data_IF_033805891918
#
_entry.id   IF_033805891918
#
_cell.length_a   1.000
_cell.length_b   1.000
_cell.length_c   1.000
_cell.angle_alpha   90.00
_cell.angle_beta   90.00
_cell.angle_gamma   90.00
#
_symmetry.space_group_name_H-M   'P 1'
#
loop_
_entity.id
_entity.type
_entity.pdbx_description
1 polymer ?
2 non-polymer ?
3 water ?
#
# COMPACT_ATOMS: atom_id res chain seq x y z
N UNK A 1 12.19 2.56 -31.38
CA UNK A 1 12.11 3.35 -30.17
C UNK A 1 11.30 2.67 -29.06
N UNK A 2 11.25 3.29 -27.89
CA UNK A 2 10.44 2.77 -26.81
C UNK A 2 8.97 2.65 -27.18
N UNK A 3 8.25 1.76 -26.53
CA UNK A 3 6.78 1.68 -26.58
C UNK A 3 6.23 2.75 -25.64
N UNK A 4 5.47 3.70 -26.18
CA UNK A 4 4.89 4.74 -25.31
C UNK A 4 3.63 4.24 -24.62
N UNK A 5 3.36 4.82 -23.45
CA UNK A 5 2.20 4.44 -22.65
C UNK A 5 1.42 5.74 -22.37
N UNK A 6 0.14 5.74 -22.71
CA UNK A 6 -0.76 6.86 -22.53
C UNK A 6 -1.84 6.54 -21.53
N UNK A 7 -2.58 7.53 -21.06
CA UNK A 7 -3.73 7.23 -20.18
C UNK A 7 -4.70 6.29 -20.89
N UNK A 8 -4.76 6.35 -22.22
CA UNK A 8 -5.71 5.53 -22.94
C UNK A 8 -5.17 4.15 -23.25
N UNK A 9 -3.92 3.86 -22.98
CA UNK A 9 -3.35 2.55 -23.19
C UNK A 9 -3.96 1.54 -22.23
N UNK A 10 -4.12 0.31 -22.69
CA UNK A 10 -4.60 -0.74 -21.76
C UNK A 10 -3.44 -1.19 -20.91
N UNK A 11 -3.56 -1.13 -19.59
CA UNK A 11 -2.40 -1.47 -18.77
C UNK A 11 -2.85 -2.37 -17.62
N UNK A 12 -1.89 -2.92 -16.91
CA UNK A 12 -2.18 -3.61 -15.66
C UNK A 12 -2.80 -2.68 -14.62
N UNK A 13 -3.36 -3.29 -13.58
CA UNK A 13 -3.85 -2.57 -12.43
C UNK A 13 -2.74 -1.74 -11.79
N UNK A 14 -3.14 -0.63 -11.21
CA UNK A 14 -2.24 0.19 -10.42
C UNK A 14 -1.75 -0.63 -9.24
N UNK A 15 -0.56 -0.30 -8.77
CA UNK A 15 -0.04 -1.01 -7.60
C UNK A 15 -0.25 -0.14 -6.35
N UNK A 16 -0.45 -0.81 -5.23
CA UNK A 16 -0.40 -0.18 -3.92
C UNK A 16 0.99 0.43 -3.66
N UNK A 17 1.07 1.40 -2.74
CA UNK A 17 2.40 1.94 -2.47
C UNK A 17 3.32 0.84 -1.97
N UNK A 18 2.81 -0.12 -1.21
CA UNK A 18 3.61 -1.21 -0.67
C UNK A 18 4.14 -2.08 -1.81
N UNK A 19 3.30 -2.42 -2.76
CA UNK A 19 3.72 -3.32 -3.85
C UNK A 19 4.64 -2.58 -4.83
N UNK A 20 4.37 -1.26 -5.00
CA UNK A 20 5.28 -0.49 -5.86
C UNK A 20 6.68 -0.44 -5.26
N UNK A 21 6.74 -0.18 -3.95
CA UNK A 21 8.06 -0.18 -3.28
C UNK A 21 8.73 -1.54 -3.36
N UNK A 22 7.92 -2.60 -3.24
CA UNK A 22 8.53 -3.94 -3.35
C UNK A 22 9.18 -4.12 -4.72
N UNK A 23 8.47 -3.67 -5.76
CA UNK A 23 9.05 -3.76 -7.11
C UNK A 23 10.36 -3.01 -7.24
N UNK A 24 10.36 -1.77 -6.72
CA UNK A 24 11.57 -0.97 -6.80
C UNK A 24 12.70 -1.62 -6.02
N UNK A 25 12.40 -1.98 -4.77
CA UNK A 25 13.45 -2.48 -3.88
C UNK A 25 14.00 -3.81 -4.36
N UNK A 26 13.14 -4.69 -4.80
CA UNK A 26 13.61 -6.03 -5.18
C UNK A 26 14.33 -5.98 -6.50
N UNK A 27 13.81 -5.15 -7.43
CA UNK A 27 14.40 -5.09 -8.77
C UNK A 27 15.77 -4.44 -8.78
N UNK A 28 15.94 -3.45 -7.91
CA UNK A 28 17.15 -2.63 -7.92
C UNK A 28 18.00 -2.88 -6.68
N UNK A 29 17.56 -3.79 -5.81
CA UNK A 29 18.30 -4.06 -4.57
C UNK A 29 18.55 -2.80 -3.74
N UNK A 30 17.42 -2.11 -3.50
CA UNK A 30 17.34 -0.92 -2.68
C UNK A 30 16.49 -1.15 -1.43
N UNK A 31 16.40 -0.12 -0.58
CA UNK A 31 15.60 -0.26 0.64
C UNK A 31 14.79 1.00 0.87
N UNK A 32 14.15 1.52 -0.18
CA UNK A 32 13.25 2.65 0.06
C UNK A 32 12.15 2.26 1.01
N UNK A 33 11.73 3.18 1.88
CA UNK A 33 10.60 2.95 2.76
C UNK A 33 9.41 3.86 2.38
N UNK A 34 9.62 4.83 1.49
CA UNK A 34 8.54 5.74 1.13
C UNK A 34 8.52 6.07 -0.36
N UNK A 35 7.35 6.13 -0.99
CA UNK A 35 7.25 6.51 -2.39
C UNK A 35 7.89 7.88 -2.61
N UNK A 36 7.77 8.74 -1.59
CA UNK A 36 8.38 10.08 -1.72
C UNK A 36 9.89 10.06 -2.03
N UNK A 37 10.62 9.03 -1.66
CA UNK A 37 12.05 8.95 -1.85
C UNK A 37 12.40 8.80 -3.32
N UNK A 38 11.44 8.52 -4.19
CA UNK A 38 11.69 8.52 -5.64
C UNK A 38 11.97 9.93 -6.14
N UNK A 39 11.82 10.94 -5.30
CA UNK A 39 12.09 12.33 -5.66
C UNK A 39 13.53 12.52 -6.11
N UNK A 40 14.42 11.58 -5.78
CA UNK A 40 15.82 11.73 -6.13
C UNK A 40 16.10 11.43 -7.60
N UNK A 41 15.20 10.72 -8.29
CA UNK A 41 15.42 10.43 -9.71
C UNK A 41 16.35 9.27 -9.94
N UNK A 42 17.13 8.80 -8.97
CA UNK A 42 18.15 7.78 -9.28
C UNK A 42 17.56 6.43 -9.66
N UNK A 43 16.51 6.01 -8.96
CA UNK A 43 15.88 4.71 -9.33
C UNK A 43 15.36 4.69 -10.76
N UNK A 44 14.70 5.80 -11.15
CA UNK A 44 14.21 5.87 -12.53
C UNK A 44 15.37 5.77 -13.53
N UNK A 45 16.46 6.47 -13.24
CA UNK A 45 17.62 6.35 -14.14
C UNK A 45 18.11 4.92 -14.29
N UNK A 46 18.16 4.21 -13.15
CA UNK A 46 18.59 2.82 -13.26
C UNK A 46 17.58 1.94 -13.99
N UNK A 47 16.28 2.16 -13.80
CA UNK A 47 15.32 1.34 -14.55
C UNK A 47 15.44 1.57 -16.04
N UNK A 48 15.76 2.82 -16.43
CA UNK A 48 16.00 3.08 -17.85
C UNK A 48 17.21 2.32 -18.43
N UNK A 49 18.26 2.22 -17.63
CA UNK A 49 19.45 1.46 -17.97
C UNK A 49 19.07 -0.01 -18.16
N UNK A 50 18.24 -0.50 -17.24
CA UNK A 50 17.77 -1.89 -17.30
C UNK A 50 16.92 -2.15 -18.54
N UNK A 51 16.02 -1.22 -18.86
CA UNK A 51 15.21 -1.35 -20.06
C UNK A 51 16.01 -1.25 -21.35
N UNK A 52 16.85 -0.25 -21.45
CA UNK A 52 17.58 0.11 -22.65
C UNK A 52 19.04 0.39 -22.27
N UNK A 53 19.84 -0.64 -22.06
CA UNK A 53 21.23 -0.44 -21.61
C UNK A 53 21.99 0.51 -22.54
N UNK A 54 22.62 1.51 -21.91
CA UNK A 54 23.34 2.54 -22.68
C UNK A 54 22.49 3.78 -22.93
N UNK A 55 21.23 3.82 -22.48
CA UNK A 55 20.40 4.98 -22.77
C UNK A 55 20.69 6.12 -21.79
N UNK A 56 21.26 5.76 -20.66
CA UNK A 56 21.43 6.62 -19.48
C UNK A 56 22.91 6.79 -19.17
N UNK A 57 23.31 7.99 -18.76
CA UNK A 57 24.68 8.24 -18.31
C UNK A 57 24.83 7.83 -16.85
N UNK A 58 24.88 6.53 -16.64
CA UNK A 58 24.87 5.97 -15.30
C UNK A 58 25.94 6.57 -14.40
N UNK A 59 27.12 6.83 -14.94
CA UNK A 59 28.24 7.33 -14.16
C UNK A 59 27.93 8.70 -13.56
N UNK A 60 27.00 9.44 -14.17
CA UNK A 60 26.73 10.81 -13.74
C UNK A 60 25.61 10.84 -12.72
N UNK A 61 24.94 9.70 -12.52
CA UNK A 61 23.83 9.63 -11.57
C UNK A 61 24.31 9.70 -10.14
N UNK A 62 23.69 10.51 -9.32
CA UNK A 62 24.00 10.58 -7.90
C UNK A 62 23.08 9.65 -7.15
N UNK A 63 23.57 8.47 -6.82
CA UNK A 63 22.71 7.49 -6.16
C UNK A 63 22.45 7.84 -4.70
N UNK A 64 23.28 8.72 -4.14
CA UNK A 64 23.10 9.03 -2.72
C UNK A 64 22.77 10.50 -2.52
N UNK A 65 22.07 11.06 -3.49
CA UNK A 65 21.63 12.44 -3.49
C UNK A 65 20.79 12.73 -2.27
N UNK A 66 20.96 13.89 -1.64
CA UNK A 66 20.23 14.33 -0.47
C UNK A 66 19.71 15.76 -0.58
N UNK A 67 20.13 16.40 -1.66
CA UNK A 67 19.80 17.81 -1.91
C UNK A 67 18.98 18.00 -3.16
N UNK A 68 17.96 18.87 -3.10
CA UNK A 68 17.09 19.00 -4.28
C UNK A 68 17.85 19.34 -5.54
N UNK A 69 18.95 20.08 -5.49
CA UNK A 69 19.57 20.42 -6.79
C UNK A 69 20.21 19.16 -7.37
N UNK A 70 20.61 18.23 -6.50
CA UNK A 70 21.09 16.94 -6.97
C UNK A 70 19.97 16.09 -7.59
N UNK A 71 18.77 16.11 -7.00
CA UNK A 71 17.63 15.40 -7.60
C UNK A 71 17.36 15.89 -9.00
N UNK A 72 17.47 17.22 -9.17
CA UNK A 72 17.23 17.79 -10.51
C UNK A 72 18.25 17.33 -11.53
N UNK A 73 19.52 17.24 -11.12
CA UNK A 73 20.52 16.71 -12.04
C UNK A 73 20.20 15.29 -12.47
N UNK A 74 19.79 14.47 -11.52
CA UNK A 74 19.41 13.09 -11.88
C UNK A 74 18.23 13.09 -12.84
N UNK A 75 17.22 13.92 -12.61
CA UNK A 75 16.10 13.91 -13.57
C UNK A 75 16.50 14.44 -14.93
N UNK A 76 17.50 15.29 -15.04
CA UNK A 76 17.90 15.74 -16.38
C UNK A 76 18.56 14.61 -17.12
N UNK A 77 19.32 13.80 -16.34
CA UNK A 77 19.84 12.57 -16.95
C UNK A 77 18.70 11.69 -17.46
N UNK A 78 17.66 11.51 -16.67
CA UNK A 78 16.50 10.70 -17.12
C UNK A 78 15.83 11.29 -18.35
N UNK A 79 15.66 12.61 -18.32
CA UNK A 79 15.00 13.26 -19.47
C UNK A 79 15.82 13.05 -20.75
N UNK A 80 17.13 13.08 -20.67
CA UNK A 80 17.97 12.82 -21.84
C UNK A 80 17.78 11.40 -22.35
N UNK A 81 17.63 10.45 -21.42
CA UNK A 81 17.35 9.05 -21.76
C UNK A 81 16.00 8.94 -22.47
N UNK A 82 14.99 9.61 -21.91
CA UNK A 82 13.67 9.60 -22.57
C UNK A 82 13.77 10.16 -23.97
N UNK A 83 14.52 11.26 -24.13
CA UNK A 83 14.62 11.83 -25.50
C UNK A 83 15.29 10.84 -26.44
N UNK A 84 16.40 10.23 -26.01
CA UNK A 84 17.14 9.29 -26.82
C UNK A 84 16.28 8.13 -27.30
N UNK A 85 15.43 7.64 -26.41
CA UNK A 85 14.59 6.49 -26.73
C UNK A 85 13.23 6.85 -27.28
N UNK A 86 12.94 8.12 -27.58
CA UNK A 86 11.65 8.49 -28.15
C UNK A 86 10.48 8.34 -27.20
N UNK A 87 10.73 8.54 -25.92
CA UNK A 87 9.66 8.44 -24.92
C UNK A 87 8.88 9.76 -24.90
N UNK A 88 7.59 9.69 -25.16
CA UNK A 88 6.80 10.95 -25.22
C UNK A 88 6.04 11.08 -23.93
N UNK A 89 6.85 11.42 -22.95
CA UNK A 89 6.27 11.71 -21.64
C UNK A 89 6.98 12.97 -21.13
N UNK A 90 6.21 13.94 -20.64
CA UNK A 90 6.87 15.07 -19.99
C UNK A 90 6.98 14.80 -18.50
N UNK A 91 8.22 14.90 -18.01
CA UNK A 91 8.48 14.62 -16.59
C UNK A 91 8.27 15.91 -15.79
N UNK A 92 7.38 15.88 -14.79
CA UNK A 92 7.10 17.09 -14.01
C UNK A 92 8.17 17.27 -12.94
N UNK A 93 9.39 17.49 -13.39
CA UNK A 93 10.54 17.43 -12.52
C UNK A 93 10.39 18.37 -11.31
N UNK A 94 9.94 19.61 -11.56
CA UNK A 94 9.84 20.60 -10.50
C UNK A 94 8.95 20.12 -9.37
N UNK A 95 7.92 19.36 -9.77
CA UNK A 95 7.04 18.84 -8.72
C UNK A 95 7.66 17.67 -7.98
N UNK A 96 8.22 16.70 -8.68
CA UNK A 96 8.72 15.47 -8.07
C UNK A 96 9.82 15.71 -7.07
N UNK A 97 10.73 16.65 -7.37
CA UNK A 97 11.92 16.77 -6.51
C UNK A 97 11.53 17.37 -5.17
N UNK A 98 10.30 17.87 -5.04
CA UNK A 98 9.89 18.46 -3.77
C UNK A 98 9.49 17.39 -2.75
N UNK A 99 9.39 16.12 -3.16
CA UNK A 99 9.08 15.05 -2.22
C UNK A 99 7.64 14.90 -1.79
N UNK A 100 6.66 15.44 -2.51
CA UNK A 100 5.24 15.32 -2.14
C UNK A 100 4.71 13.95 -2.57
N UNK A 101 3.90 13.25 -1.78
CA UNK A 101 3.48 11.90 -2.12
C UNK A 101 2.67 11.83 -3.38
N UNK A 102 1.63 12.65 -3.52
CA UNK A 102 0.72 12.44 -4.64
C UNK A 102 1.38 12.58 -6.01
N UNK A 103 2.27 13.58 -6.11
CA UNK A 103 2.96 13.84 -7.38
C UNK A 103 3.88 12.67 -7.70
N UNK A 104 4.61 12.22 -6.69
CA UNK A 104 5.54 11.12 -6.93
C UNK A 104 4.84 9.80 -7.19
N UNK A 105 3.72 9.60 -6.50
CA UNK A 105 2.95 8.35 -6.68
C UNK A 105 2.33 8.34 -8.07
N UNK A 106 1.82 9.47 -8.53
CA UNK A 106 1.26 9.54 -9.89
C UNK A 106 2.30 9.20 -10.94
N UNK A 107 3.49 9.81 -10.82
CA UNK A 107 4.47 9.53 -11.85
C UNK A 107 4.95 8.08 -11.79
N UNK A 108 5.15 7.51 -10.58
CA UNK A 108 5.67 6.12 -10.58
C UNK A 108 4.61 5.16 -11.09
N UNK A 109 3.31 5.46 -10.88
CA UNK A 109 2.32 4.60 -11.50
C UNK A 109 2.45 4.58 -13.02
N UNK A 110 2.65 5.73 -13.64
CA UNK A 110 2.88 5.74 -15.10
C UNK A 110 4.17 4.99 -15.38
N UNK A 111 5.25 5.29 -14.67
CA UNK A 111 6.55 4.75 -15.07
C UNK A 111 6.52 3.22 -15.00
N UNK A 112 5.86 2.65 -13.96
CA UNK A 112 5.77 1.19 -13.89
C UNK A 112 5.03 0.63 -15.12
N UNK A 113 3.96 1.30 -15.60
CA UNK A 113 3.26 0.85 -16.83
C UNK A 113 4.21 0.96 -18.02
N UNK A 114 4.97 2.07 -18.08
CA UNK A 114 5.97 2.19 -19.13
C UNK A 114 6.99 1.06 -19.11
N UNK A 115 7.48 0.79 -17.91
CA UNK A 115 8.48 -0.25 -17.70
C UNK A 115 7.88 -1.56 -18.19
N UNK A 116 6.68 -1.89 -17.70
CA UNK A 116 6.11 -3.20 -18.05
C UNK A 116 5.90 -3.39 -19.55
N UNK A 117 5.58 -2.28 -20.26
CA UNK A 117 5.38 -2.31 -21.70
C UNK A 117 6.68 -2.50 -22.47
N UNK A 118 7.81 -2.20 -21.82
CA UNK A 118 9.08 -2.20 -22.55
C UNK A 118 10.09 -3.24 -22.08
N UNK A 119 9.88 -3.82 -20.89
CA UNK A 119 10.92 -4.71 -20.35
C UNK A 119 10.95 -6.06 -21.05
N UNK A 120 12.14 -6.52 -21.38
CA UNK A 120 12.32 -7.71 -22.22
C UNK A 120 12.70 -8.94 -21.40
N UNK A 121 12.80 -8.78 -20.08
CA UNK A 121 13.14 -9.93 -19.24
C UNK A 121 14.64 -10.14 -19.07
N UNK A 122 15.47 -9.23 -19.60
CA UNK A 122 16.92 -9.46 -19.45
C UNK A 122 17.33 -9.53 -17.99
N UNK A 123 18.34 -10.38 -17.72
CA UNK A 123 18.93 -10.39 -16.40
C UNK A 123 19.62 -9.07 -16.11
N UNK A 124 19.62 -8.59 -14.88
CA UNK A 124 20.25 -7.27 -14.68
C UNK A 124 20.95 -7.21 -13.34
N UNK A 125 22.14 -6.65 -13.22
CA UNK A 125 22.73 -6.59 -11.87
C UNK A 125 22.79 -5.14 -11.43
N UNK A 126 21.82 -4.74 -10.60
CA UNK A 126 21.68 -3.31 -10.29
C UNK A 126 22.78 -2.83 -9.36
N UNK A 127 23.33 -3.76 -8.58
CA UNK A 127 24.45 -3.42 -7.72
C UNK A 127 25.70 -3.31 -8.60
N UNK A 128 25.89 -4.33 -9.45
CA UNK A 128 27.08 -4.23 -10.29
C UNK A 128 26.97 -2.99 -11.18
N UNK A 129 25.75 -2.54 -11.49
CA UNK A 129 25.58 -1.40 -12.39
C UNK A 129 25.78 -0.02 -11.75
N UNK A 130 25.74 0.05 -10.42
CA UNK A 130 25.96 1.27 -9.69
C UNK A 130 27.45 1.40 -9.37
N UNK A 131 28.18 0.41 -9.84
CA UNK A 131 29.59 0.13 -9.68
C UNK A 131 29.94 -0.18 -8.22
N UNK B 1 -15.25 -12.80 30.01
CA UNK B 1 -14.46 -11.97 29.13
C UNK B 1 -13.97 -12.71 27.90
N UNK B 2 -13.39 -11.98 26.98
CA UNK B 2 -12.91 -12.58 25.77
C UNK B 2 -11.78 -13.59 25.98
N UNK B 3 -11.69 -14.55 25.06
CA UNK B 3 -10.55 -15.46 24.95
C UNK B 3 -9.45 -14.66 24.23
N UNK B 4 -8.31 -14.49 24.89
CA UNK B 4 -7.20 -13.77 24.29
C UNK B 4 -6.38 -14.67 23.38
N UNK B 5 -5.78 -14.05 22.37
CA UNK B 5 -4.92 -14.80 21.45
C UNK B 5 -3.54 -14.17 21.42
N UNK B 6 -2.49 -14.96 21.59
CA UNK B 6 -1.12 -14.52 21.70
C UNK B 6 -0.31 -15.11 20.56
N UNK B 7 0.90 -14.60 20.35
CA UNK B 7 1.76 -15.22 19.36
C UNK B 7 2.02 -16.68 19.69
N UNK B 8 1.93 -17.06 20.94
CA UNK B 8 2.18 -18.43 21.36
C UNK B 8 0.94 -19.29 21.30
N UNK B 9 -0.23 -18.72 21.04
CA UNK B 9 -1.46 -19.51 20.93
C UNK B 9 -1.38 -20.41 19.73
N UNK B 10 -1.97 -21.60 19.78
CA UNK B 10 -2.11 -22.46 18.62
C UNK B 10 -3.31 -21.97 17.81
N UNK B 11 -3.07 -21.55 16.58
CA UNK B 11 -4.14 -20.99 15.76
C UNK B 11 -4.18 -21.62 14.37
N UNK B 12 -5.25 -21.35 13.62
CA UNK B 12 -5.30 -21.75 12.23
C UNK B 12 -4.19 -21.10 11.40
N UNK B 13 -4.00 -21.64 10.19
CA UNK B 13 -3.01 -21.05 9.29
C UNK B 13 -3.36 -19.60 8.96
N UNK B 14 -2.30 -18.84 8.71
CA UNK B 14 -2.47 -17.46 8.22
C UNK B 14 -3.17 -17.46 6.87
N UNK B 15 -3.86 -16.35 6.59
CA UNK B 15 -4.52 -16.27 5.30
C UNK B 15 -3.76 -15.31 4.39
N UNK B 16 -3.81 -15.56 3.08
CA UNK B 16 -3.20 -14.63 2.12
C UNK B 16 -4.00 -13.32 2.14
N UNK B 17 -3.44 -12.26 1.57
CA UNK B 17 -4.17 -10.99 1.52
C UNK B 17 -5.53 -11.24 0.83
N UNK B 18 -5.50 -12.12 -0.18
CA UNK B 18 -6.70 -12.38 -0.99
C UNK B 18 -7.79 -13.05 -0.18
N UNK B 19 -7.43 -14.13 0.52
CA UNK B 19 -8.41 -14.88 1.30
C UNK B 19 -8.90 -14.08 2.50
N UNK B 20 -8.07 -13.19 3.04
CA UNK B 20 -8.45 -12.37 4.20
C UNK B 20 -9.52 -11.39 3.76
N UNK B 21 -9.33 -10.79 2.59
CA UNK B 21 -10.39 -9.90 2.11
C UNK B 21 -11.72 -10.60 1.85
N UNK B 22 -11.62 -11.82 1.31
CA UNK B 22 -12.82 -12.62 1.10
C UNK B 22 -13.60 -12.83 2.42
N UNK B 23 -12.88 -13.16 3.48
CA UNK B 23 -13.49 -13.38 4.80
C UNK B 23 -14.19 -12.10 5.28
N UNK B 24 -13.45 -11.00 5.17
CA UNK B 24 -14.04 -9.72 5.58
C UNK B 24 -15.25 -9.38 4.73
N UNK B 25 -15.07 -9.51 3.41
CA UNK B 25 -16.17 -9.08 2.53
C UNK B 25 -17.41 -9.95 2.65
N UNK B 26 -17.26 -11.29 2.75
CA UNK B 26 -18.45 -12.13 2.84
C UNK B 26 -19.11 -12.06 4.21
N UNK B 27 -18.28 -11.96 5.27
CA UNK B 27 -18.86 -11.89 6.59
C UNK B 27 -19.64 -10.62 6.85
N UNK B 28 -19.12 -9.51 6.30
CA UNK B 28 -19.71 -8.23 6.67
C UNK B 28 -20.50 -7.62 5.51
N UNK B 29 -20.52 -8.34 4.39
CA UNK B 29 -21.21 -7.86 3.18
C UNK B 29 -20.63 -6.53 2.72
N UNK B 30 -19.31 -6.52 2.52
CA UNK B 30 -18.54 -5.38 2.07
C UNK B 30 -17.85 -5.65 0.73
N UNK B 31 -17.18 -4.65 0.18
CA UNK B 31 -16.49 -4.82 -1.09
C UNK B 31 -15.11 -4.21 -1.05
N UNK B 32 -14.36 -4.51 0.01
CA UNK B 32 -12.99 -4.00 0.08
C UNK B 32 -12.18 -4.65 -1.03
N UNK B 33 -11.22 -3.94 -1.58
CA UNK B 33 -10.32 -4.54 -2.55
C UNK B 33 -8.86 -4.53 -2.11
N UNK B 34 -8.61 -3.89 -0.97
CA UNK B 34 -7.25 -3.81 -0.47
C UNK B 34 -7.24 -3.94 1.05
N UNK B 35 -6.27 -4.68 1.58
CA UNK B 35 -6.11 -4.78 3.04
C UNK B 35 -5.94 -3.41 3.64
N UNK B 36 -5.31 -2.50 2.90
CA UNK B 36 -5.07 -1.13 3.41
C UNK B 36 -6.34 -0.42 3.81
N UNK B 37 -7.47 -0.80 3.21
CA UNK B 37 -8.77 -0.16 3.51
C UNK B 37 -9.30 -0.52 4.88
N UNK B 38 -8.65 -1.46 5.61
CA UNK B 38 -9.05 -1.70 6.99
C UNK B 38 -8.59 -0.56 7.89
N UNK B 39 -7.87 0.43 7.33
CA UNK B 39 -7.41 1.63 8.02
C UNK B 39 -8.55 2.38 8.68
N UNK B 40 -9.77 2.19 8.20
CA UNK B 40 -10.91 2.98 8.66
C UNK B 40 -11.42 2.50 10.02
N UNK B 41 -11.10 1.24 10.39
CA UNK B 41 -11.49 0.74 11.71
C UNK B 41 -12.93 0.29 11.75
N UNK B 42 -13.77 0.60 10.75
CA UNK B 42 -15.17 0.24 10.89
C UNK B 42 -15.42 -1.26 10.83
N UNK B 43 -14.67 -2.00 10.02
CA UNK B 43 -14.92 -3.44 9.95
C UNK B 43 -14.64 -4.09 11.30
N UNK B 44 -13.52 -3.69 11.91
CA UNK B 44 -13.20 -4.29 13.22
C UNK B 44 -14.27 -3.97 14.26
N UNK B 45 -14.77 -2.72 14.26
CA UNK B 45 -15.86 -2.38 15.17
C UNK B 45 -17.02 -3.33 14.97
N UNK B 46 -17.40 -3.53 13.69
CA UNK B 46 -18.58 -4.38 13.46
C UNK B 46 -18.31 -5.83 13.83
N UNK B 47 -17.10 -6.32 13.61
CA UNK B 47 -16.82 -7.70 14.05
C UNK B 47 -16.90 -7.82 15.57
N UNK B 48 -16.51 -6.76 16.28
CA UNK B 48 -16.69 -6.83 17.75
C UNK B 48 -18.17 -6.84 18.15
N UNK B 49 -19.04 -6.11 17.44
CA UNK B 49 -20.48 -6.17 17.61
C UNK B 49 -21.02 -7.59 17.36
N UNK B 50 -20.49 -8.26 16.33
CA UNK B 50 -20.85 -9.63 15.99
C UNK B 50 -20.43 -10.62 17.08
N UNK B 51 -19.19 -10.44 17.57
CA UNK B 51 -18.67 -11.36 18.60
C UNK B 51 -19.38 -11.19 19.94
N UNK B 52 -19.50 -9.91 20.34
CA UNK B 52 -19.99 -9.56 21.67
C UNK B 52 -21.01 -8.43 21.54
N UNK B 53 -22.23 -8.73 21.14
CA UNK B 53 -23.23 -7.69 20.96
C UNK B 53 -23.36 -6.75 22.15
N UNK B 54 -23.25 -5.46 21.88
CA UNK B 54 -23.28 -4.47 22.97
C UNK B 54 -21.94 -4.01 23.48
N UNK B 55 -20.87 -4.65 23.04
CA UNK B 55 -19.54 -4.27 23.50
C UNK B 55 -19.07 -2.96 22.85
N UNK B 56 -19.69 -2.62 21.75
CA UNK B 56 -19.33 -1.52 20.84
C UNK B 56 -20.50 -0.60 20.63
N UNK B 57 -20.31 0.73 20.67
CA UNK B 57 -21.38 1.65 20.36
C UNK B 57 -21.46 1.75 18.84
N UNK B 58 -22.09 0.73 18.26
CA UNK B 58 -22.21 0.63 16.80
C UNK B 58 -22.75 1.93 16.20
N UNK B 59 -23.71 2.57 16.88
CA UNK B 59 -24.34 3.79 16.40
C UNK B 59 -23.36 4.94 16.23
N UNK B 60 -22.26 4.94 16.95
CA UNK B 60 -21.20 5.94 16.90
C UNK B 60 -20.21 5.59 15.81
N UNK B 61 -20.26 4.37 15.26
CA UNK B 61 -19.28 4.03 14.21
C UNK B 61 -19.53 4.73 12.87
N UNK B 62 -18.42 5.23 12.29
CA UNK B 62 -18.48 5.93 11.02
C UNK B 62 -18.15 4.96 9.88
N UNK B 63 -19.19 4.35 9.33
CA UNK B 63 -19.06 3.38 8.25
C UNK B 63 -18.72 4.02 6.91
N UNK B 64 -18.90 5.32 6.79
CA UNK B 64 -18.48 5.97 5.56
C UNK B 64 -17.35 6.97 5.80
N UNK B 65 -16.54 6.67 6.82
CA UNK B 65 -15.41 7.57 7.09
C UNK B 65 -14.51 7.69 5.88
N UNK B 66 -13.95 8.85 5.55
CA UNK B 66 -13.00 8.97 4.45
C UNK B 66 -11.79 9.82 4.83
N UNK B 67 -11.76 10.31 6.06
CA UNK B 67 -10.74 11.16 6.62
C UNK B 67 -10.10 10.53 7.84
N UNK B 68 -8.80 10.77 7.98
CA UNK B 68 -8.10 10.06 9.06
C UNK B 68 -8.63 10.31 10.46
N UNK B 69 -9.15 11.47 10.85
CA UNK B 69 -9.60 11.63 12.23
C UNK B 69 -10.84 10.78 12.51
N UNK B 70 -11.59 10.47 11.44
CA UNK B 70 -12.77 9.62 11.56
C UNK B 70 -12.32 8.17 11.78
N UNK B 71 -11.22 7.79 11.12
CA UNK B 71 -10.64 6.47 11.32
C UNK B 71 -10.25 6.32 12.79
N UNK B 72 -9.66 7.43 13.29
CA UNK B 72 -9.23 7.35 14.70
C UNK B 72 -10.41 7.22 15.65
N UNK B 73 -11.52 7.91 15.35
CA UNK B 73 -12.69 7.75 16.22
C UNK B 73 -13.16 6.31 16.20
N UNK B 74 -13.17 5.70 15.01
CA UNK B 74 -13.58 4.30 14.97
C UNK B 74 -12.62 3.44 15.81
N UNK B 75 -11.29 3.70 15.72
CA UNK B 75 -10.37 2.86 16.48
C UNK B 75 -10.52 3.09 17.99
N UNK B 76 -10.87 4.29 18.43
CA UNK B 76 -11.08 4.50 19.87
C UNK B 76 -12.31 3.74 20.35
N UNK B 77 -13.33 3.67 19.47
CA UNK B 77 -14.48 2.83 19.77
C UNK B 77 -14.07 1.37 19.90
N UNK B 78 -13.24 0.85 19.01
CA UNK B 78 -12.69 -0.51 19.13
C UNK B 78 -11.91 -0.72 20.41
N UNK B 79 -11.03 0.25 20.71
CA UNK B 79 -10.24 0.15 21.95
C UNK B 79 -11.14 0.06 23.18
N UNK B 80 -12.23 0.82 23.18
CA UNK B 80 -13.10 0.76 24.37
C UNK B 80 -13.78 -0.60 24.46
N UNK B 81 -14.08 -1.18 23.28
CA UNK B 81 -14.67 -2.52 23.27
C UNK B 81 -13.70 -3.56 23.78
N UNK B 82 -12.45 -3.47 23.34
CA UNK B 82 -11.39 -4.37 23.81
C UNK B 82 -11.28 -4.26 25.34
N UNK B 83 -11.25 -2.99 25.81
CA UNK B 83 -11.12 -2.85 27.27
C UNK B 83 -12.33 -3.49 27.96
N UNK B 84 -13.51 -3.19 27.44
CA UNK B 84 -14.73 -3.69 28.08
C UNK B 84 -14.74 -5.22 28.11
N UNK B 85 -14.21 -5.86 27.08
CA UNK B 85 -14.26 -7.33 27.07
C UNK B 85 -12.97 -8.00 27.51
N UNK B 86 -11.99 -7.23 28.04
CA UNK B 86 -10.80 -7.82 28.62
C UNK B 86 -9.81 -8.32 27.60
N UNK B 87 -9.82 -7.71 26.41
CA UNK B 87 -8.90 -8.11 25.34
C UNK B 87 -7.55 -7.48 25.62
N UNK B 88 -6.44 -8.18 25.71
CA UNK B 88 -5.25 -7.51 26.21
C UNK B 88 -4.28 -7.13 25.10
N UNK B 89 -4.78 -7.15 23.87
CA UNK B 89 -4.05 -6.68 22.71
C UNK B 89 -3.96 -5.16 22.61
N UNK B 90 -2.76 -4.63 22.45
CA UNK B 90 -2.64 -3.20 22.17
C UNK B 90 -2.83 -2.98 20.66
N UNK B 91 -3.65 -2.01 20.29
CA UNK B 91 -3.85 -1.70 18.86
C UNK B 91 -2.91 -0.58 18.43
N UNK B 92 -2.09 -0.79 17.40
CA UNK B 92 -1.20 0.27 16.88
C UNK B 92 -1.95 1.26 16.01
N UNK B 93 -2.84 2.05 16.62
CA UNK B 93 -3.77 2.90 15.86
C UNK B 93 -3.07 3.81 14.88
N UNK B 94 -1.99 4.48 15.29
CA UNK B 94 -1.27 5.39 14.39
C UNK B 94 -0.81 4.71 13.11
N UNK B 95 -0.32 3.47 13.19
CA UNK B 95 0.16 2.81 11.96
C UNK B 95 -0.98 2.36 11.07
N UNK B 96 -2.08 1.98 11.70
CA UNK B 96 -3.21 1.41 10.96
C UNK B 96 -3.91 2.47 10.15
N UNK B 97 -4.19 3.61 10.78
CA UNK B 97 -5.00 4.62 10.11
C UNK B 97 -4.26 5.31 8.96
N UNK B 98 -2.94 5.22 8.88
CA UNK B 98 -2.18 5.66 7.74
C UNK B 98 -2.33 4.73 6.55
N UNK B 99 -2.95 3.56 6.78
CA UNK B 99 -3.21 2.69 5.65
C UNK B 99 -1.98 1.92 5.24
N UNK B 100 -1.02 1.77 6.16
CA UNK B 100 0.21 1.02 5.88
C UNK B 100 -0.10 -0.47 5.71
N UNK B 101 0.34 -1.04 4.60
CA UNK B 101 0.00 -2.44 4.37
C UNK B 101 0.54 -3.37 5.46
N UNK B 102 1.83 -3.33 5.74
CA UNK B 102 2.40 -4.39 6.59
C UNK B 102 1.75 -4.37 7.97
N UNK B 103 1.54 -3.17 8.51
CA UNK B 103 0.88 -3.09 9.82
C UNK B 103 -0.57 -3.52 9.77
N UNK B 104 -1.30 -3.10 8.73
CA UNK B 104 -2.71 -3.50 8.65
C UNK B 104 -2.80 -5.02 8.45
N UNK B 105 -1.89 -5.59 7.68
CA UNK B 105 -1.94 -7.03 7.41
C UNK B 105 -1.61 -7.82 8.67
N UNK B 106 -0.58 -7.42 9.42
CA UNK B 106 -0.24 -8.09 10.68
C UNK B 106 -1.41 -8.00 11.66
N UNK B 107 -2.02 -6.81 11.77
CA UNK B 107 -3.12 -6.70 12.73
C UNK B 107 -4.35 -7.53 12.33
N UNK B 108 -4.70 -7.52 11.03
CA UNK B 108 -5.90 -8.34 10.67
C UNK B 108 -5.57 -9.84 10.80
N UNK B 109 -4.34 -10.28 10.59
CA UNK B 109 -4.04 -11.70 10.81
C UNK B 109 -4.33 -12.07 12.26
N UNK B 110 -3.90 -11.21 13.17
CA UNK B 110 -4.18 -11.44 14.59
C UNK B 110 -5.68 -11.43 14.79
N UNK B 111 -6.34 -10.40 14.26
CA UNK B 111 -7.75 -10.19 14.60
C UNK B 111 -8.59 -11.38 14.15
N UNK B 112 -8.28 -11.95 12.98
CA UNK B 112 -9.04 -13.13 12.54
C UNK B 112 -8.85 -14.28 13.52
N UNK B 113 -7.62 -14.46 14.03
CA UNK B 113 -7.40 -15.54 15.01
C UNK B 113 -8.18 -15.26 16.28
N UNK B 114 -8.23 -13.98 16.69
CA UNK B 114 -9.05 -13.58 17.83
C UNK B 114 -10.53 -13.87 17.59
N UNK B 115 -11.02 -13.47 16.42
CA UNK B 115 -12.39 -13.69 16.04
C UNK B 115 -12.67 -15.19 16.17
N UNK B 116 -11.82 -16.02 15.54
CA UNK B 116 -12.10 -17.44 15.45
C UNK B 116 -12.10 -18.08 16.84
N UNK B 117 -11.33 -17.53 17.78
CA UNK B 117 -11.31 -18.07 19.13
C UNK B 117 -12.55 -17.70 19.92
N UNK B 118 -13.32 -16.69 19.51
CA UNK B 118 -14.40 -16.12 20.31
C UNK B 118 -15.77 -16.22 19.66
N UNK B 119 -15.85 -16.50 18.34
CA UNK B 119 -17.14 -16.54 17.65
C UNK B 119 -17.98 -17.73 18.11
N UNK B 120 -19.24 -17.48 18.45
CA UNK B 120 -20.12 -18.52 18.98
C UNK B 120 -21.11 -19.08 17.96
N UNK B 121 -21.06 -18.63 16.72
CA UNK B 121 -21.95 -19.12 15.67
C UNK B 121 -23.29 -18.41 15.56
N UNK B 122 -23.48 -17.36 16.35
CA UNK B 122 -24.75 -16.63 16.29
C UNK B 122 -25.02 -16.11 14.89
N UNK B 123 -26.30 -16.11 14.53
CA UNK B 123 -26.75 -15.43 13.33
C UNK B 123 -26.45 -13.94 13.41
N UNK B 124 -26.09 -13.36 12.28
CA UNK B 124 -25.73 -11.95 12.29
C UNK B 124 -25.97 -11.38 10.90
N UNK B 125 -26.78 -10.33 10.87
CA UNK B 125 -26.98 -9.70 9.56
C UNK B 125 -26.21 -8.38 9.56
N UNK B 126 -25.05 -8.34 8.91
CA UNK B 126 -24.19 -7.16 9.02
C UNK B 126 -24.80 -5.96 8.33
N UNK B 127 -25.59 -6.19 7.27
CA UNK B 127 -26.17 -5.00 6.63
C UNK B 127 -27.24 -4.41 7.55
N UNK B 128 -28.11 -5.28 8.08
CA UNK B 128 -29.13 -4.76 9.01
C UNK B 128 -28.47 -3.97 10.13
N UNK B 129 -27.41 -4.54 10.69
CA UNK B 129 -26.75 -3.95 11.85
C UNK B 129 -26.30 -2.53 11.56
N UNK B 130 -25.86 -2.32 10.33
CA UNK B 130 -25.45 -0.96 9.95
C UNK B 130 -26.69 -0.09 9.71
N UNK B 131 -27.85 -0.70 9.79
CA UNK B 131 -29.21 -0.18 9.64
C UNK B 131 -29.51 0.13 8.18
N UNK B 132 -28.74 -0.49 7.28
CA UNK B 132 -28.81 -0.29 5.85
C UNK B 132 -29.47 -1.39 5.07
N UNK B 187 -12.48 0.69 -15.22
CA UNK B 187 -11.51 -0.30 -14.77
C UNK B 187 -10.57 0.18 -13.69
N UNK B 188 -9.32 0.46 -14.06
CA UNK B 188 -8.33 0.94 -13.11
C UNK B 188 -7.97 2.41 -13.34
N UNK B 189 -7.87 2.91 -14.58
CA UNK B 189 -7.55 4.30 -14.75
C UNK B 189 -7.10 4.94 -16.04
N UNK B 190 -7.98 5.75 -16.60
CA UNK B 190 -7.74 6.65 -17.71
C UNK B 190 -7.19 7.97 -17.17
#
# INVERSE_FOLDING_TARGET
>A
MAVNVYSTSVTSDNLSRHDMLAWINESLQLNLTKIEQLCSGAAYCQFMDMLFPGSIALKKVKFQAKLEHEYIQNFKILQAGFKRMGVDKIIPVDKLVKGKFQDNFEFVQWFKKFFDANYDGKDYDPVAARQGQETAVAPSLVAPALNKPKKPLTSSSAAPQRPISTQRTAAAPKAGPGVVRKNPGVGNGDDEAAELMQQVNVLKLTVEDLEKERDFYFGKLRNIELICQENEGENDPVLQRIVDILYATDEGFVIPDEGGPQEEQEEY
>B
MAVNVYSTSVTSDNLSRHDMLAWINESLQLNLTKIEQLCSGAAYCQFMDMLFPGSIALKKVKFQAKLEHEYIQNFKILQAGFKRMGVDKIIPVDKLVKGKFQDNFEFVQWFKKFFDANYDGKDYDPVAARQGQETAVAPSLVAPALNKPKKPLTSSSAAPQRPISTQRTAAAPKAGPGVVRKNPGVGNGDDEAAELMQQVNVLKLTVEDLEKERDFYFGKLRNIELICQENEGENDPVLQRIVDILYATDEGFVIPDEGGPQEEQEEY
#
